data_IF_509410811487
#
_entry.id   IF_509410811487
#
_cell.length_a   1.000
_cell.length_b   1.000
_cell.length_c   1.000
_cell.angle_alpha   90.00
_cell.angle_beta   90.00
_cell.angle_gamma   90.00
#
_symmetry.space_group_name_H-M   'P 1'
#
loop_
_entity.id
_entity.type
_entity.pdbx_description
1 polymer ?
#
# COMPACT_ATOMS: atom_id res chain seq x y z
N UNK A 1 9.85 -10.32 -9.07
CA UNK A 1 8.95 -10.54 -8.64
C UNK A 1 7.78 -11.11 -8.91
N UNK A 2 7.31 -11.83 -10.27
CA UNK A 2 6.59 -12.61 -10.69
C UNK A 2 6.91 -14.02 -10.62
N UNK A 3 8.25 -14.18 -10.72
CA UNK A 3 8.70 -15.54 -11.73
C UNK A 3 9.84 -16.15 -10.46
N UNK A 4 10.08 -15.37 -9.07
CA UNK A 4 10.55 -15.61 -7.93
C UNK A 4 10.11 -15.11 -6.28
N UNK A 5 8.77 -15.67 -6.10
CA UNK A 5 7.92 -14.70 -5.04
C UNK A 5 9.13 -14.73 -3.37
N UNK A 6 9.70 -15.85 -3.48
CA UNK A 6 10.53 -15.45 -2.64
C UNK A 6 11.76 -14.58 -2.41
N UNK A 7 12.43 -14.18 -3.16
CA UNK A 7 13.32 -13.43 -3.65
C UNK A 7 12.88 -12.35 -2.97
N UNK A 8 11.41 -11.43 -3.19
CA UNK A 8 11.05 -10.24 -2.99
C UNK A 8 10.64 -10.32 -1.17
N UNK A 9 11.31 -10.74 -0.88
CA UNK A 9 9.53 -10.72 0.09
C UNK A 9 10.34 -9.11 1.17
N UNK A 10 11.49 -9.36 1.36
CA UNK A 10 11.65 -8.15 2.29
C UNK A 10 11.42 -6.57 1.39
N UNK A 11 11.43 -6.90 0.41
CA UNK A 11 11.28 -5.38 -0.10
C UNK A 11 9.67 -5.47 -0.23
N UNK A 12 8.95 -6.00 -0.47
CA UNK A 12 7.35 -6.15 -0.91
C UNK A 12 6.94 -6.02 0.98
N UNK A 13 7.81 -6.49 2.00
CA UNK A 13 7.20 -6.19 3.26
C UNK A 13 7.59 -4.66 3.56
N UNK A 14 8.56 -3.89 3.02
CA UNK A 14 9.42 -2.48 3.34
C UNK A 14 8.28 -1.64 2.42
N UNK A 15 8.07 -2.21 1.34
CA UNK A 15 6.32 -1.63 0.26
C UNK A 15 5.54 -1.28 1.18
N UNK A 16 4.69 -2.60 1.49
CA UNK A 16 3.78 -2.86 2.53
C UNK A 16 3.68 -1.77 3.29
N UNK A 17 4.85 -1.59 4.12
CA UNK A 17 4.96 -0.34 5.35
C UNK A 17 5.15 0.56 5.39
N UNK A 18 5.17 0.89 3.96
CA UNK A 18 5.40 2.68 3.70
C UNK A 18 3.46 2.73 3.24
N UNK A 19 3.09 1.44 2.50
CA UNK A 19 1.46 2.20 2.16
C UNK A 19 0.48 2.35 3.26
N UNK A 20 0.56 1.25 4.50
CA UNK A 20 0.53 1.14 5.75
C UNK A 20 0.35 2.72 6.43
N UNK A 21 1.83 3.24 5.99
CA UNK A 21 2.37 4.57 7.20
C UNK A 21 1.56 5.76 6.19
N UNK A 22 1.58 5.80 5.05
CA UNK A 22 1.07 6.92 3.99
C UNK A 22 -0.64 7.12 4.08
N UNK A 23 -1.00 5.82 4.35
CA UNK A 23 -2.34 5.08 4.57
C UNK A 23 -2.61 6.35 5.72
N UNK A 24 -1.70 5.85 6.63
CA UNK A 24 -2.57 6.36 7.98
C UNK A 24 -2.57 7.77 8.24
N UNK A 25 -1.03 8.24 7.15
CA UNK A 25 -0.83 10.09 7.17
C UNK A 25 -1.69 10.35 6.57
N UNK A 26 -2.08 9.88 5.39
CA UNK A 26 -3.19 10.41 4.34
C UNK A 26 -4.60 10.78 4.95
N UNK A 27 -5.37 9.71 6.30
CA UNK A 27 -6.51 9.93 6.84
C UNK A 27 -6.31 10.53 8.05
N UNK A 28 -5.23 10.92 8.73
CA UNK A 28 -5.17 11.82 9.44
C UNK A 28 -5.29 13.16 8.90
N UNK A 29 -4.52 13.29 7.66
CA UNK A 29 -4.47 14.30 6.98
C UNK A 29 -5.60 15.25 6.24
N UNK A 30 -6.87 14.25 5.89
CA UNK A 30 -7.98 14.44 5.28
C UNK A 30 -8.85 14.72 6.48
N UNK A 31 -8.90 14.11 7.76
CA UNK A 31 -9.48 14.47 8.69
C UNK A 31 -9.17 16.01 9.04
N UNK A 32 -8.22 16.29 9.00
CA UNK A 32 -7.96 17.93 9.84
C UNK A 32 -7.80 18.79 8.52
N UNK A 33 -7.78 18.32 7.33
CA UNK A 33 -7.50 19.16 6.04
C UNK A 33 -8.18 18.74 4.85
N UNK A 34 -9.16 19.26 4.50
CA UNK A 34 -10.17 18.79 3.21
C UNK A 34 -9.20 18.75 1.91
N UNK A 35 -7.85 19.52 2.25
CA UNK A 35 -6.92 19.44 1.18
C UNK A 35 -5.59 18.55 1.66
N UNK A 36 -5.96 17.77 1.28
CA UNK A 36 -5.05 16.78 1.85
C UNK A 36 -3.57 16.92 0.69
N UNK A 37 -2.51 17.05 0.84
CA UNK A 37 -1.30 16.81 0.08
C UNK A 37 -1.06 15.91 -1.08
N UNK A 38 -1.57 16.83 -2.52
CA UNK A 38 -1.86 16.24 -3.74
C UNK A 38 -0.58 14.50 -4.13
N UNK A 39 0.71 15.11 -3.25
CA UNK A 39 1.95 13.84 -4.03
C UNK A 39 1.32 12.77 -2.95
N UNK A 40 0.80 13.21 -2.19
CA UNK A 40 0.49 11.91 -1.04
C UNK A 40 -0.07 11.18 -1.68
N UNK A 41 -1.85 11.51 -1.94
CA UNK A 41 -2.42 10.95 -2.15
C UNK A 41 -2.34 10.44 -3.57
N UNK A 42 -1.20 10.62 -4.72
CA UNK A 42 -0.93 9.74 -6.11
C UNK A 42 -0.28 9.48 -4.80
N UNK A 43 1.09 9.25 -4.49
CA UNK A 43 2.19 8.09 -4.02
C UNK A 43 1.07 6.85 -3.68
N UNK A 44 0.33 7.15 -2.72
CA UNK A 44 -0.45 6.68 -2.06
C UNK A 44 -1.65 5.43 -3.30
N UNK A 45 -1.76 5.91 -4.23
CA UNK A 45 -2.77 5.60 -5.33
C UNK A 45 -1.71 4.49 -5.66
N UNK A 46 -0.59 5.06 -6.30
CA UNK A 46 0.48 4.21 -6.82
C UNK A 46 0.94 2.91 -6.31
N UNK A 47 1.31 2.56 -4.82
CA UNK A 47 1.33 2.00 -3.77
C UNK A 47 0.14 0.81 -4.01
N UNK A 48 -0.85 1.75 -3.53
CA UNK A 48 -2.08 0.48 -3.49
C UNK A 48 -2.33 0.04 -5.48
N UNK A 49 -2.35 0.99 -6.05
CA UNK A 49 -2.03 0.13 -7.43
C UNK A 49 -1.14 -1.22 -7.70
N UNK A 50 0.09 -1.41 -7.21
CA UNK A 50 0.94 -2.12 -7.20
C UNK A 50 0.77 -3.16 -6.09
N UNK A 51 0.32 -2.77 -4.65
CA UNK A 51 -0.48 -3.92 -3.54
C UNK A 51 -1.60 -4.88 -4.70
N UNK A 52 -2.26 -4.12 -5.19
CA UNK A 52 -3.72 -4.70 -6.02
C UNK A 52 -3.26 -5.83 -7.24
N UNK A 53 -2.12 -5.61 -7.26
CA UNK A 53 -1.38 -6.41 -8.80
C UNK A 53 -0.64 -7.42 -8.07
N UNK A 54 0.17 -7.26 -6.78
CA UNK A 54 0.79 -8.44 -6.17
C UNK A 54 0.29 -9.64 -5.36
N UNK A 55 -1.00 -8.70 -4.57
CA UNK A 55 -1.80 -9.69 -3.91
C UNK A 55 -2.32 -11.06 -4.23
N UNK A 56 -2.61 -10.90 -5.76
CA UNK A 56 -3.03 -12.86 -5.48
C UNK A 56 -1.56 -13.83 -5.97
N UNK A 57 -0.69 -13.33 -5.78
CA UNK A 57 0.82 -13.90 -5.66
C UNK A 57 1.66 -14.19 -3.92
N UNK A 58 0.85 -13.72 -3.20
CA UNK A 58 1.54 -13.39 -1.89
C UNK A 58 -0.11 -13.59 -1.04
N UNK A 59 -1.13 -14.13 -1.08
CA UNK A 59 -1.98 -14.15 -0.28
C UNK A 59 -2.31 -14.35 1.08
N UNK A 60 -1.12 -14.76 1.82
CA UNK A 60 -1.07 -14.89 2.93
C UNK A 60 -0.58 -13.77 4.12
N UNK A 61 0.52 -13.02 2.53
CA UNK A 61 1.20 -11.85 3.86
C UNK A 61 0.65 -10.48 2.95
N UNK A 62 -0.56 -10.71 2.63
CA UNK A 62 -1.00 -9.67 1.87
C UNK A 62 -3.16 -9.57 2.09
N UNK A 63 -3.69 -10.48 3.13
CA UNK A 63 -4.64 -10.77 3.19
C UNK A 63 -5.55 -9.67 3.52
N UNK A 64 -5.10 -8.82 4.57
CA UNK A 64 -5.82 -7.32 5.10
C UNK A 64 -5.81 -6.03 3.84
N UNK A 65 -5.05 -6.59 2.83
CA UNK A 65 -4.58 -4.92 2.12
C UNK A 65 -6.24 -4.93 1.33
N UNK A 66 -7.11 -5.70 1.12
CA UNK A 66 -8.39 -5.82 0.12
C UNK A 66 -9.17 -4.97 1.10
N UNK A 67 -9.14 -5.02 2.49
CA UNK A 67 -10.09 -4.66 3.70
C UNK A 67 -9.88 -3.13 3.92
N UNK A 68 -8.16 -2.98 3.57
CA UNK A 68 -7.79 -1.33 4.11
C UNK A 68 -7.91 -0.63 2.87
N UNK A 69 -8.80 -0.61 2.04
CA UNK A 69 -9.30 -0.36 0.54
C UNK A 69 -10.44 -0.16 0.56
N UNK A 70 -11.37 -0.02 1.56
CA UNK A 70 -12.39 -0.26 1.89
C UNK A 70 -12.73 1.07 2.75
#
# INVERSE_FOLDING_TARGET
MKWYPEGYEVELQLLYRHFKSSLHLFRYQSALMPFSDLSLAKDLGDLAMFHAHITPFYPDKFANFPRQMR
#
